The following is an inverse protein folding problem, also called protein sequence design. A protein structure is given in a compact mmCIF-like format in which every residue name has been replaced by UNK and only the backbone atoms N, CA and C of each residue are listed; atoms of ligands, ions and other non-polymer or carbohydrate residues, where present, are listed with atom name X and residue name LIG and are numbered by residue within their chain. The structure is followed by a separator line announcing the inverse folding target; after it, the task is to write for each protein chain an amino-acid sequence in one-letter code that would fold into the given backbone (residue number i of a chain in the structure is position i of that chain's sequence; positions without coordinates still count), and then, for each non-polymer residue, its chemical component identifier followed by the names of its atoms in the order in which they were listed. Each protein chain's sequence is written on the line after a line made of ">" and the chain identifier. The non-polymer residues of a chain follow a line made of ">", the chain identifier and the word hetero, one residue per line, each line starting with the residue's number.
data_IF_840388048966
#
_entry.id   IF_840388048966
#
_cell.length_a   1.000
_cell.length_b   1.000
_cell.length_c   1.000
_cell.angle_alpha   90.00
_cell.angle_beta   90.00
_cell.angle_gamma   90.00
#
_symmetry.space_group_name_H-M   'P 1'
#
loop_
_entity.id
_entity.type
_entity.pdbx_description
1 polymer ?
#
# COMPACT_ATOMS: atom_id res chain seq x y z
N UNK A 1 18.25 -21.55 -32.44
CA UNK A 1 17.66 -21.08 -31.29
C UNK A 1 17.98 -19.91 -31.26
N UNK A 2 18.00 -18.29 -30.60
CA UNK A 2 18.77 -17.60 -30.21
C UNK A 2 18.05 -17.49 -28.90
N UNK A 3 18.14 -16.76 -27.80
CA UNK A 3 17.80 -16.20 -26.25
C UNK A 3 16.68 -14.98 -26.35
N UNK A 4 16.05 -14.86 -25.99
CA UNK A 4 14.56 -13.62 -26.27
C UNK A 4 14.67 -13.17 -25.17
N UNK A 5 14.89 -11.83 -25.26
CA UNK A 5 14.50 -10.62 -24.24
C UNK A 5 12.92 -9.88 -24.47
N UNK A 6 12.34 -10.16 -23.39
CA UNK A 6 10.84 -9.43 -23.88
C UNK A 6 10.41 -8.29 -22.47
N UNK A 7 10.10 -7.10 -23.23
CA UNK A 7 9.53 -6.28 -22.51
C UNK A 7 7.60 -6.53 -22.46
N UNK A 8 7.45 -6.16 -20.86
CA UNK A 8 5.55 -6.45 -20.57
C UNK A 8 5.66 -5.39 -20.05
N UNK A 9 4.11 -4.96 -20.13
CA UNK A 9 3.78 -3.91 -19.39
C UNK A 9 3.19 -4.98 -18.06
N UNK A 10 2.98 -4.71 -16.82
CA UNK A 10 2.47 -4.65 -15.41
C UNK A 10 1.72 -5.59 -15.06
N UNK A 11 1.17 -6.10 -16.04
CA UNK A 11 -0.65 -6.45 -15.80
C UNK A 11 0.00 -8.06 -16.11
N UNK A 12 -0.86 -8.49 -15.00
CA UNK A 12 -0.83 -10.43 -14.47
C UNK A 12 -0.90 -11.30 -16.05
N UNK A 13 -1.95 -10.60 -16.42
CA UNK A 13 -2.39 -11.45 -18.13
C UNK A 13 -1.34 -11.98 -18.79
N UNK A 14 -0.27 -10.83 -18.87
CA UNK A 14 0.60 -10.82 -20.25
C UNK A 14 2.15 -11.67 -19.75
N UNK A 15 2.04 -12.06 -18.53
CA UNK A 15 2.71 -13.46 -18.22
C UNK A 15 2.24 -14.87 -18.40
N UNK A 16 0.77 -15.22 -18.11
CA UNK A 16 0.57 -15.97 -18.60
C UNK A 16 0.94 -17.02 -19.53
N UNK A 17 1.25 -18.08 -20.04
CA UNK A 17 1.43 -18.62 -20.47
C UNK A 17 3.04 -18.83 -21.57
N UNK A 18 4.01 -17.66 -20.75
CA UNK A 18 5.08 -17.88 -21.10
C UNK A 18 5.47 -18.61 -20.26
N UNK A 19 7.77 -18.93 -20.90
CA UNK A 19 8.16 -19.22 -19.68
C UNK A 19 9.43 -18.96 -20.02
N UNK A 20 10.60 -18.44 -19.06
CA UNK A 20 11.87 -18.12 -18.93
C UNK A 20 12.06 -17.37 -17.56
N UNK A 21 13.31 -16.67 -17.23
CA UNK A 21 13.31 -16.14 -16.03
C UNK A 21 12.59 -14.79 -16.22
N UNK A 22 12.17 -14.14 -15.33
CA UNK A 22 11.36 -12.79 -14.67
C UNK A 22 12.12 -11.95 -13.92
N UNK A 23 12.08 -11.01 -14.38
CA UNK A 23 12.70 -9.45 -13.72
C UNK A 23 11.34 -8.63 -13.18
N UNK A 24 11.03 -8.37 -12.47
CA UNK A 24 9.86 -7.16 -12.09
C UNK A 24 10.54 -6.15 -11.94
N UNK A 25 10.77 -4.86 -12.54
CA UNK A 25 11.87 -3.70 -12.45
C UNK A 25 11.04 -2.70 -11.85
N UNK A 26 11.58 -1.75 -10.98
CA UNK A 26 10.47 -0.87 -10.05
C UNK A 26 9.19 -1.64 -9.11
N UNK A 27 9.79 -2.74 -8.22
CA UNK A 27 8.94 -4.01 -8.11
C UNK A 27 8.18 -2.74 -6.81
N UNK A 28 8.38 -1.99 -5.93
CA UNK A 28 7.79 -1.51 -5.32
C UNK A 28 6.63 -0.25 -5.14
N UNK A 29 7.06 0.34 -7.09
CA UNK A 29 5.67 1.18 -7.29
C UNK A 29 5.30 0.16 -7.99
N UNK A 30 4.41 -0.70 -8.07
CA UNK A 30 3.72 -1.62 -8.87
C UNK A 30 2.30 -1.42 -7.75
N UNK A 31 1.65 -0.93 -8.51
CA UNK A 31 0.05 -1.23 -7.92
C UNK A 31 -0.93 -2.20 -7.51
N UNK A 32 -0.14 -3.61 -8.29
CA UNK A 32 -0.84 -4.67 -8.32
C UNK A 32 0.36 -5.81 -8.28
N UNK A 33 1.53 -5.35 -7.16
CA UNK A 33 2.34 -6.38 -7.31
C UNK A 33 2.49 -7.77 -7.01
N UNK A 34 1.31 -8.12 -5.52
CA UNK A 34 1.12 -9.16 -5.14
C UNK A 34 0.53 -10.29 -6.75
N UNK A 35 -0.50 -9.77 -7.54
CA UNK A 35 -1.04 -10.58 -8.80
C UNK A 35 0.08 -10.93 -9.69
N UNK A 36 0.99 -10.01 -10.22
CA UNK A 36 1.98 -9.46 -10.33
C UNK A 36 3.11 -11.23 -10.23
N UNK A 37 3.13 -10.66 -9.23
CA UNK A 37 4.47 -12.01 -8.68
C UNK A 37 3.89 -12.96 -8.64
N UNK A 38 2.77 -13.73 -8.00
CA UNK A 38 1.84 -14.60 -8.36
C UNK A 38 1.94 -14.94 -9.71
N UNK A 39 1.45 -14.10 -10.50
CA UNK A 39 1.81 -14.62 -12.42
C UNK A 39 3.17 -15.05 -12.29
N UNK A 40 4.26 -14.48 -12.30
CA UNK A 40 5.79 -15.04 -11.91
C UNK A 40 6.09 -16.35 -11.57
N UNK A 41 5.61 -16.40 -10.54
CA UNK A 41 5.92 -17.59 -9.50
C UNK A 41 5.52 -19.18 -10.17
N UNK A 42 4.46 -18.86 -10.58
CA UNK A 42 3.96 -19.94 -11.51
C UNK A 42 4.92 -20.63 -12.61
N UNK A 43 5.74 -19.81 -12.63
CA UNK A 43 6.72 -20.35 -13.87
C UNK A 43 8.05 -20.36 -13.04
N UNK A 44 7.90 -20.53 -12.01
CA UNK A 44 8.89 -21.43 -11.18
C UNK A 44 9.39 -23.20 -11.10
N UNK A 45 7.74 -22.98 -11.55
CA UNK A 45 7.59 -24.45 -11.55
C UNK A 45 8.25 -25.30 -12.92
N UNK A 46 8.82 -24.58 -13.51
CA UNK A 46 10.10 -24.96 -14.52
C UNK A 46 11.49 -24.85 -14.57
N UNK A 47 11.63 -24.53 -13.38
CA UNK A 47 12.79 -23.93 -13.05
C UNK A 47 13.28 -22.27 -13.49
N UNK A 48 12.67 -21.75 -13.77
CA UNK A 48 12.74 -20.54 -14.17
C UNK A 48 13.09 -19.68 -13.04
N UNK A 49 13.76 -18.34 -12.79
CA UNK A 49 14.24 -17.53 -11.67
C UNK A 49 13.30 -16.24 -11.74
N UNK A 50 12.73 -15.65 -10.56
CA UNK A 50 12.32 -14.46 -10.55
C UNK A 50 13.26 -13.65 -9.39
N UNK A 51 13.01 -12.02 -10.48
CA UNK A 51 14.39 -11.42 -9.85
C UNK A 51 13.35 -10.37 -9.68
N UNK A 52 12.96 -9.54 -8.68
CA UNK A 52 12.66 -8.15 -8.01
C UNK A 52 14.04 -7.00 -8.17
N UNK A 53 13.72 -5.85 -8.55
CA UNK A 53 14.44 -4.90 -8.50
C UNK A 53 13.84 -3.65 -8.07
N UNK A 54 14.10 -2.93 -7.19
CA UNK A 54 13.49 -1.69 -7.44
C UNK A 54 14.25 -0.81 -5.74
N UNK A 55 13.99 0.43 -5.74
CA UNK A 55 14.21 1.11 -4.51
C UNK A 55 13.07 1.01 -3.61
N UNK A 56 12.93 1.58 -2.47
CA UNK A 56 11.99 1.19 -1.62
C UNK A 56 10.80 2.24 -1.88
N UNK A 57 9.91 2.20 -1.37
CA UNK A 57 8.61 2.89 -1.99
C UNK A 57 7.45 3.08 -0.13
N UNK A 58 8.45 3.36 0.94
CA UNK A 58 7.67 3.31 2.50
C UNK A 58 8.12 1.97 3.05
N UNK A 59 8.16 1.79 4.42
CA UNK A 59 8.16 0.23 4.94
C UNK A 59 6.78 -0.27 4.81
N UNK A 60 5.63 0.30 4.69
CA UNK A 60 4.53 -0.39 4.19
C UNK A 60 4.12 -0.78 3.17
N UNK A 61 4.97 -1.49 2.35
CA UNK A 61 4.84 -1.95 0.83
C UNK A 61 5.15 -3.37 0.60
N UNK A 62 4.50 -4.17 0.16
CA UNK A 62 4.99 -6.03 -0.44
C UNK A 62 6.25 -5.81 -0.48
N UNK A 63 6.84 -5.16 -1.42
CA UNK A 63 8.56 -5.45 -1.74
C UNK A 63 9.06 -5.16 -0.67
N UNK A 64 9.04 -3.99 0.60
CA UNK A 64 9.76 -4.38 1.60
C UNK A 64 9.47 -5.89 2.71
N UNK A 65 8.17 -5.76 2.68
CA UNK A 65 7.72 -6.80 3.11
C UNK A 65 8.03 -8.25 2.67
N UNK A 66 8.70 -8.35 1.46
CA UNK A 66 9.20 -9.73 0.77
C UNK A 66 10.15 -9.66 1.51
N UNK A 67 11.45 -8.29 1.70
CA UNK A 67 12.83 -8.54 1.87
C UNK A 67 12.96 -9.07 3.51
N UNK A 68 11.84 -8.00 4.27
CA UNK A 68 12.40 -8.47 5.82
C UNK A 68 11.49 -10.20 6.17
N UNK A 69 10.54 -10.52 5.53
CA UNK A 69 10.23 -11.95 5.50
C UNK A 69 11.22 -12.86 4.93
N UNK A 70 12.33 -12.51 4.12
CA UNK A 70 13.75 -13.57 3.41
C UNK A 70 14.61 -13.01 4.73
N UNK A 71 14.83 -11.88 5.11
CA UNK A 71 16.14 -11.48 6.15
C UNK A 71 15.18 -12.75 7.92
N UNK A 72 13.97 -12.74 7.66
CA UNK A 72 13.25 -13.16 8.66
C UNK A 72 13.63 -14.56 8.60
N UNK A 73 13.86 -15.50 7.09
CA UNK A 73 13.72 -16.91 6.81
C UNK A 73 12.64 -17.50 6.57
N UNK A 74 11.38 -16.75 6.59
CA UNK A 74 9.93 -16.74 6.18
C UNK A 74 9.99 -16.99 4.42
N UNK A 75 10.51 -16.53 3.65
CA UNK A 75 10.57 -16.83 2.21
C UNK A 75 12.27 -17.08 2.13
N UNK A 76 12.43 -17.64 1.13
CA UNK A 76 13.35 -18.62 0.28
C UNK A 76 14.19 -17.17 -1.04
N UNK A 77 14.09 -16.04 -0.89
CA UNK A 77 14.47 -15.13 -1.32
C UNK A 77 15.83 -14.45 -1.08
N UNK A 78 17.07 -14.86 -2.23
CA UNK A 78 18.36 -13.95 -1.59
C UNK A 78 18.25 -12.06 -1.97
N UNK A 79 18.55 -11.59 -0.84
CA UNK A 79 18.59 -10.18 -0.70
C UNK A 79 19.56 -9.55 -1.03
N UNK A 80 19.77 -8.55 -1.99
CA UNK A 80 21.29 -7.73 -2.27
C UNK A 80 20.23 -6.65 -2.19
N UNK A 81 21.30 -5.89 -1.23
CA UNK A 81 21.48 -4.35 -0.95
C UNK A 81 22.54 -3.77 -1.96
N UNK A 82 22.47 -2.90 -2.55
CA UNK A 82 23.67 -2.07 -3.41
C UNK A 82 23.25 -0.79 -3.05
N UNK A 83 23.94 0.20 -2.20
CA UNK A 83 23.85 1.50 -2.07
C UNK A 83 24.87 2.70 -2.86
N UNK A 84 24.62 4.14 -2.72
CA UNK A 84 25.24 5.09 -3.48
C UNK A 84 27.15 4.52 -3.47
N UNK A 85 27.16 4.65 -2.04
CA UNK A 85 28.58 3.86 -1.38
C UNK A 85 29.28 2.80 -2.22
N UNK A 86 28.38 1.79 -2.04
CA UNK A 86 28.99 0.57 -2.88
C UNK A 86 28.79 0.74 -4.28
N UNK A 87 27.60 1.11 -5.06
CA UNK A 87 28.17 1.51 -6.58
C UNK A 87 29.02 3.02 -6.89
N UNK A 88 29.42 3.67 -6.28
CA UNK A 88 30.47 4.39 -6.37
C UNK A 88 31.98 3.96 -5.92
N UNK A 89 32.05 2.87 -5.08
CA UNK A 89 33.53 2.17 -5.03
C UNK A 89 33.36 0.80 -5.91
N UNK A 90 32.56 0.57 -6.39
CA UNK A 90 32.41 -0.49 -7.54
C UNK A 90 32.50 0.08 -9.01
N UNK A 91 32.60 1.65 -8.94
CA UNK A 91 33.26 2.48 -9.82
C UNK A 91 32.11 3.45 -10.77
N UNK A 92 31.22 2.83 -10.23
CA UNK A 92 29.84 3.49 -10.79
C UNK A 92 30.34 5.27 -11.39
N UNK A 93 31.21 6.45 -10.68
CA UNK A 93 31.15 7.54 -11.06
C UNK A 93 32.08 7.96 -11.80
N UNK A 94 33.57 6.82 -11.95
CA UNK A 94 34.52 6.23 -12.66
C UNK A 94 33.67 5.90 -13.91
N UNK A 95 32.51 5.10 -13.79
CA UNK A 95 32.11 5.48 -14.98
C UNK A 95 31.43 6.16 -16.33
N UNK A 96 30.89 7.08 -15.18
CA UNK A 96 29.83 8.05 -15.63
C UNK A 96 31.08 8.98 -16.62
N UNK A 97 32.19 9.51 -15.88
CA UNK A 97 33.34 10.55 -16.26
C UNK A 97 34.26 10.10 -17.24
N UNK A 98 33.87 8.74 -17.60
CA UNK A 98 34.71 8.16 -18.53
C UNK A 98 33.66 8.21 -19.67
N UNK A 99 31.95 7.92 -19.75
CA UNK A 99 30.64 8.23 -20.90
C UNK A 99 31.03 9.37 -20.94
N UNK A 100 30.89 10.73 -19.98
CA UNK A 100 31.01 12.22 -20.17
C UNK A 100 32.28 12.83 -21.01
N UNK A 101 33.57 11.89 -21.18
CA UNK A 101 35.07 12.24 -21.52
C UNK A 101 35.10 13.27 -20.50
N UNK A 102 35.21 13.19 -19.07
CA UNK A 102 35.80 14.18 -18.02
C UNK A 102 36.72 13.41 -16.98
N UNK A 103 37.93 13.75 -17.05
CA UNK A 103 38.32 13.38 -15.67
C UNK A 103 37.74 13.12 -14.42
N UNK A 104 37.96 11.63 -13.59
CA UNK A 104 37.77 11.55 -12.20
C UNK A 104 38.82 11.58 -11.21
N UNK A 105 38.09 12.18 -10.59
CA UNK A 105 38.78 12.30 -8.80
C UNK A 105 38.00 11.66 -7.34
N UNK A 106 38.91 11.70 -6.71
CA UNK A 106 38.03 11.43 -5.71
C UNK A 106 37.01 12.18 -5.26
N UNK A 107 37.83 13.46 -4.94
CA UNK A 107 37.18 15.11 -4.72
C UNK A 107 36.33 15.10 -5.33
N UNK A 108 35.82 15.27 -6.91
CA UNK A 108 34.83 15.29 -7.64
C UNK A 108 33.59 14.02 -7.93
N UNK A 109 34.00 12.86 -7.14
CA UNK A 109 33.14 11.96 -6.75
C UNK A 109 32.24 12.11 -5.31
N UNK A 110 32.98 13.00 -4.56
CA UNK A 110 32.56 13.19 -2.85
C UNK A 110 31.24 14.42 -3.52
N UNK A 111 32.00 15.56 -4.23
CA UNK A 111 30.93 16.86 -4.76
C UNK A 111 29.96 16.24 -5.02
N UNK A 112 30.32 15.28 -6.58
CA UNK A 112 29.01 14.70 -7.11
C UNK A 112 27.75 13.80 -6.08
N UNK A 113 28.39 13.00 -5.38
CA UNK A 113 27.47 12.58 -3.86
C UNK A 113 26.76 13.40 -3.38
N UNK A 114 27.46 14.28 -2.68
CA UNK A 114 26.84 15.63 -2.21
C UNK A 114 25.91 16.58 -2.52
N UNK A 115 25.91 16.76 -4.34
CA UNK A 115 24.93 16.71 -4.93
C UNK A 115 23.55 16.25 -5.06
N UNK A 116 24.17 15.07 -5.67
CA UNK A 116 22.33 13.80 -5.26
C UNK A 116 21.94 14.28 -4.29
N UNK A 117 22.67 14.29 -2.99
CA UNK A 117 21.57 14.03 -2.03
C UNK A 117 20.96 15.74 -1.85
N UNK A 118 21.43 16.68 -2.09
CA UNK A 118 20.94 18.34 -2.25
C UNK A 118 19.78 17.81 -2.72
N UNK A 119 19.60 17.57 -3.86
CA UNK A 119 18.41 17.78 -5.10
C UNK A 119 17.20 17.10 -4.61
N UNK A 120 17.44 15.77 -3.66
CA UNK A 120 16.20 15.21 -2.98
C UNK A 120 14.93 16.36 -2.11
N UNK A 121 13.99 16.03 -2.32
CA UNK A 121 13.12 16.90 -1.53
C UNK A 121 13.77 16.92 0.03
N UNK A 122 13.59 15.63 0.79
CA UNK A 122 13.86 15.07 2.37
C UNK A 122 15.50 14.30 2.25
N UNK A 123 15.84 14.43 3.60
CA UNK A 123 16.89 13.32 3.75
C UNK A 123 16.36 12.25 3.23
N UNK A 124 15.30 11.79 4.08
CA UNK A 124 14.72 10.64 4.13
C UNK A 124 14.11 10.08 2.91
N UNK A 125 13.86 11.17 1.84
CA UNK A 125 13.51 11.00 0.57
C UNK A 125 15.63 10.27 -0.22
N UNK A 126 16.49 10.99 0.43
CA UNK A 126 17.76 10.27 -0.16
C UNK A 126 18.41 9.37 0.24
N UNK A 127 17.38 8.71 1.52
CA UNK A 127 17.98 7.31 2.44
C UNK A 127 17.10 6.09 1.50
N UNK A 128 16.06 6.83 1.33
CA UNK A 128 15.41 5.92 0.43
C UNK A 128 15.57 5.46 -1.10
N UNK A 129 16.11 6.28 -1.54
CA UNK A 129 16.57 6.07 -3.01
C UNK A 129 18.26 6.16 -3.29
N UNK A 130 18.85 6.45 -2.36
CA UNK A 130 20.31 6.20 -2.38
C UNK A 130 20.72 5.00 -1.55
N UNK A 131 20.05 4.67 -0.62
CA UNK A 131 20.82 4.29 0.84
C UNK A 131 19.89 2.68 0.87
N UNK A 132 18.71 2.64 0.63
CA UNK A 132 17.67 1.81 0.53
C UNK A 132 17.37 1.35 1.57
N UNK A 133 17.02 2.63 2.65
CA UNK A 133 16.28 2.69 3.90
C UNK A 133 15.05 3.10 3.60
N UNK A 134 14.45 2.29 3.76
CA UNK A 134 12.71 2.93 3.74
C UNK A 134 12.16 3.61 4.43
N UNK A 135 11.22 4.48 3.98
CA UNK A 135 10.58 5.86 4.88
C UNK A 135 9.54 5.38 5.90
N UNK A 136 10.09 5.24 7.25
CA UNK A 136 8.58 5.53 7.81
C UNK A 136 7.61 6.35 7.62
N UNK A 137 6.79 5.65 7.09
CA UNK A 137 5.52 6.29 6.97
C UNK A 137 5.09 7.71 5.44
N UNK A 138 5.56 6.48 4.45
CA UNK A 138 5.27 6.59 2.81
C UNK A 138 4.16 6.71 2.51
N UNK A 139 4.00 8.69 2.29
CA UNK A 139 2.87 8.93 1.68
C UNK A 139 1.53 9.05 2.56
N UNK A 140 1.62 7.99 3.56
CA UNK A 140 0.66 8.23 4.41
C UNK A 140 0.57 9.60 5.72
N UNK A 141 -0.44 10.28 5.54
CA UNK A 141 -0.56 11.13 6.66
C UNK A 141 -0.37 10.96 7.90
N UNK A 142 -0.44 9.44 8.56
CA UNK A 142 -1.29 9.02 9.82
C UNK A 142 -0.17 7.10 9.27
N UNK A 143 0.72 7.28 9.82
CA UNK A 143 1.07 5.78 9.66
C UNK A 143 0.17 4.38 10.50
N UNK A 144 0.13 3.53 9.69
CA UNK A 144 -0.06 1.86 10.34
C UNK A 144 -0.04 2.04 12.35
N UNK A 145 1.38 1.94 12.07
CA UNK A 145 2.17 1.97 13.95
C UNK A 145 1.37 3.18 14.62
N UNK A 146 1.18 4.49 14.00
CA UNK A 146 0.32 5.54 14.70
C UNK A 146 -1.29 5.13 14.84
N UNK A 147 -1.86 4.26 14.25
CA UNK A 147 -3.21 3.90 14.20
C UNK A 147 -3.38 2.95 14.97
N UNK A 148 -2.97 2.07 14.73
CA UNK A 148 -2.87 0.82 15.59
C UNK A 148 -2.75 1.21 16.96
N UNK A 149 -1.98 2.16 17.91
CA UNK A 149 -1.49 2.77 18.41
C UNK A 149 -2.86 3.43 19.58
N UNK A 150 -3.65 3.83 18.66
CA UNK A 150 -4.72 4.48 18.95
C UNK A 150 -6.25 3.74 18.84
N UNK A 151 -6.09 2.54 17.99
CA UNK A 151 -7.11 1.93 17.95
C UNK A 151 -8.08 1.21 19.72
N UNK A 152 -9.34 1.18 19.33
CA UNK A 152 -9.55 0.31 20.35
C UNK A 152 -10.94 -0.60 20.27
N UNK A 153 -10.92 -1.16 21.13
CA UNK A 153 -12.26 -2.23 20.72
C UNK A 153 -13.59 -1.63 20.73
N UNK A 154 -13.97 -1.68 19.82
CA UNK A 154 -15.40 -0.47 19.40
C UNK A 154 -16.37 -1.86 18.72
N UNK A 155 -17.68 -1.51 18.96
CA UNK A 155 -19.01 -2.14 18.12
C UNK A 155 -18.18 -1.78 16.54
N UNK A 156 -18.57 -3.15 16.21
CA UNK A 156 -19.08 -2.94 14.50
C UNK A 156 -20.12 -3.24 13.73
N UNK A 157 -20.99 -2.86 13.45
CA UNK A 157 -22.73 -3.61 13.19
C UNK A 157 -22.01 -3.09 11.30
N UNK A 158 -23.11 -4.08 11.20
CA UNK A 158 -22.80 -4.48 9.46
C UNK A 158 -24.44 -4.94 9.18
N UNK A 159 -24.76 -4.09 7.76
CA UNK A 159 -25.82 -4.44 6.91
C UNK A 159 -25.14 -5.51 5.62
N UNK A 160 -25.84 -6.48 5.25
CA UNK A 160 -25.30 -6.45 3.56
C UNK A 160 -26.82 -6.70 2.86
N UNK A 161 -26.33 -6.26 1.89
CA UNK A 161 -28.11 -6.15 1.02
C UNK A 161 -27.79 -7.85 -0.13
N UNK A 162 -28.15 -8.12 0.34
CA UNK A 162 -28.37 -9.81 -0.77
C UNK A 162 -29.38 -9.46 -1.56
N UNK A 163 -29.44 -10.42 -2.87
CA UNK A 163 -29.81 -10.08 -3.87
C UNK A 163 -31.43 -9.93 -4.20
N UNK A 164 -31.94 -10.75 -2.86
CA UNK A 164 -33.43 -10.44 -2.74
C UNK A 164 -33.84 -9.12 -1.99
N UNK A 165 -32.96 -8.50 -1.31
CA UNK A 165 -33.03 -7.26 -1.09
C UNK A 165 -32.60 -5.89 -2.39
N UNK A 166 -32.13 -6.42 -3.13
CA UNK A 166 -31.53 -5.80 -4.38
C UNK A 166 -32.57 -5.81 -5.24
N UNK A 167 -33.51 -6.63 -5.58
CA UNK A 167 -34.85 -7.08 -6.20
C UNK A 167 -36.02 -6.69 -6.42
N UNK A 168 -35.94 -5.84 -4.93
CA UNK A 168 -37.05 -5.32 -4.48
C UNK A 168 -37.50 -3.77 -4.65
N UNK A 169 -38.50 -3.15 -5.01
CA UNK A 169 -38.76 -1.62 -5.11
C UNK A 169 -38.52 -1.31 -3.67
N UNK A 170 -37.64 0.30 -4.10
CA UNK A 170 -37.50 1.47 -3.35
C UNK A 170 -37.56 1.34 -1.61
N UNK A 171 -39.30 1.31 -1.78
CA UNK A 171 -40.13 1.51 -0.27
C UNK A 171 -39.97 0.14 0.31
N UNK A 172 -39.51 -1.20 0.21
CA UNK A 172 -39.89 -2.43 0.82
C UNK A 172 -37.88 -2.18 1.32
N UNK A 173 -37.08 -1.97 0.59
CA UNK A 173 -35.77 -1.82 1.01
C UNK A 173 -35.52 -0.66 2.48
N UNK A 174 -36.08 0.44 2.03
CA UNK A 174 -36.49 1.66 2.92
C UNK A 174 -36.69 1.08 4.21
N UNK A 175 -38.18 0.17 4.30
CA UNK A 175 -38.35 -0.21 5.55
C UNK A 175 -37.63 -1.82 5.87
N UNK A 176 -37.18 -2.46 5.43
CA UNK A 176 -36.16 -3.28 5.98
C UNK A 176 -34.61 -2.56 6.64
N UNK A 177 -33.89 -1.39 5.61
CA UNK A 177 -33.28 -0.40 6.49
C UNK A 177 -33.93 0.16 7.66
N UNK A 178 -35.06 0.37 7.77
CA UNK A 178 -35.45 1.34 8.94
C UNK A 178 -35.18 0.55 10.53
N UNK A 179 -36.10 -0.85 9.77
CA UNK A 179 -35.86 -2.03 10.69
C UNK A 179 -34.71 -2.45 11.45
N UNK A 180 -33.44 -2.81 10.72
CA UNK A 180 -32.36 -2.69 11.24
C UNK A 180 -31.64 -1.37 11.82
N UNK A 181 -32.09 -0.34 11.45
CA UNK A 181 -31.48 1.06 11.92
C UNK A 181 -32.34 1.02 13.88
N UNK A 182 -33.39 0.21 13.71
CA UNK A 182 -33.93 0.23 14.80
C UNK A 182 -33.42 -0.39 16.16
N UNK A 183 -33.04 -1.93 15.06
CA UNK A 183 -32.50 -2.99 15.89
C UNK A 183 -31.09 -2.54 16.50
N UNK A 184 -30.62 -2.22 15.59
CA UNK A 184 -28.78 -1.90 15.64
C UNK A 184 -27.91 -0.88 15.56
N UNK A 185 -28.47 0.01 15.09
CA UNK A 185 -28.08 1.44 14.87
C UNK A 185 -28.16 2.46 16.01
N UNK A 186 -30.10 2.48 16.21
CA UNK A 186 -30.32 3.41 17.54
C UNK A 186 -29.50 3.34 18.81
N UNK A 187 -29.84 1.72 19.03
CA UNK A 187 -29.13 1.95 20.39
C UNK A 187 -28.11 2.29 20.83
N UNK A 188 -27.12 2.26 19.69
CA UNK A 188 -25.68 2.81 19.60
C UNK A 188 -25.52 4.08 19.77
N UNK A 189 -26.47 4.77 18.78
CA UNK A 189 -26.75 6.19 19.23
C UNK A 189 -27.58 6.79 20.16
N UNK A 190 -28.13 5.82 20.90
CA UNK A 190 -28.96 6.53 22.02
C UNK A 190 -27.83 6.67 23.64
N UNK A 191 -26.22 5.61 23.14
CA UNK A 191 -25.45 5.55 24.25
C UNK A 191 -24.20 6.56 23.90
N UNK A 192 -24.27 7.25 23.30
CA UNK A 192 -23.84 8.81 22.45
C UNK A 192 -23.98 9.22 24.14
N UNK A 193 -22.51 10.60 24.47
CA UNK A 193 -22.97 11.23 25.77
C UNK A 193 -23.71 12.50 24.98
N UNK A 194 -25.18 13.38 25.32
CA UNK A 194 -25.02 14.56 24.42
C UNK A 194 -24.52 15.76 24.93
N UNK A 195 -23.59 15.39 25.58
CA UNK A 195 -22.75 17.03 25.70
C UNK A 195 -21.61 16.85 24.94
N UNK A 196 -21.34 15.94 24.10
CA UNK A 196 -20.37 16.16 23.23
C UNK A 196 -20.51 16.57 22.23
N UNK A 197 -20.05 17.49 21.06
CA UNK A 197 -20.34 17.86 19.52
C UNK A 197 -20.01 16.16 18.95
N UNK A 198 -20.89 16.13 18.42
CA UNK A 198 -20.74 14.68 17.22
C UNK A 198 -20.64 15.59 16.03
N UNK A 199 -19.82 14.86 15.40
CA UNK A 199 -20.10 14.21 13.70
C UNK A 199 -19.98 13.07 13.05
N UNK A 200 -20.14 12.82 11.78
CA UNK A 200 -19.89 11.81 11.28
C UNK A 200 -19.26 11.86 10.18
N UNK A 201 -18.25 10.95 9.35
CA UNK A 201 -17.58 10.70 8.19
C UNK A 201 -17.67 9.54 7.68
N UNK A 202 -18.41 9.62 6.57
CA UNK A 202 -19.62 8.11 5.54
C UNK A 202 -17.86 8.10 3.97
N UNK A 203 -17.13 6.77 4.08
CA UNK A 203 -16.65 6.65 2.72
C UNK A 203 -17.76 5.54 2.10
N UNK A 204 -18.32 6.30 0.74
CA UNK A 204 -19.27 5.60 -0.34
C UNK A 204 -19.18 4.48 -1.09
N UNK A 205 -19.18 3.28 -1.02
CA UNK A 205 -18.74 1.76 -1.28
C UNK A 205 -20.22 1.26 -1.74
N UNK A 206 -19.91 0.17 -3.07
CA UNK A 206 -21.11 -0.53 -3.28
C UNK A 206 -21.17 -1.99 -3.07
N UNK A 207 -20.55 -2.72 -4.47
CA UNK A 207 -20.20 -3.65 -4.58
C UNK A 207 -18.99 -4.34 -4.79
N UNK A 208 -18.37 -3.55 -5.20
CA UNK A 208 -16.46 -3.85 -4.83
C UNK A 208 -15.38 -3.61 -3.40
N UNK A 209 -16.41 -2.58 -2.70
CA UNK A 209 -15.90 -1.82 -1.35
C UNK A 209 -17.01 -1.24 -0.56
N UNK A 210 -16.88 -1.60 0.61
CA UNK A 210 -17.51 -1.06 2.18
C UNK A 210 -17.98 0.35 1.56
N UNK A 211 -19.46 0.50 2.12
CA UNK A 211 -19.68 1.92 2.43
C UNK A 211 -19.11 1.72 4.11
N UNK A 212 -18.37 3.09 4.93
CA UNK A 212 -18.44 2.86 5.70
C UNK A 212 -18.77 4.50 6.45
N UNK A 213 -19.62 4.25 7.67
CA UNK A 213 -20.03 5.27 8.57
C UNK A 213 -19.53 5.21 9.87
N UNK A 214 -18.23 6.49 10.14
CA UNK A 214 -17.65 6.47 11.73
C UNK A 214 -18.02 7.72 12.15
N UNK A 215 -19.40 7.15 13.22
CA UNK A 215 -19.90 8.27 14.17
C UNK A 215 -18.35 9.04 15.02
N UNK A 216 -18.25 10.51 15.54
CA UNK A 216 -17.11 10.48 16.05
C UNK A 216 -17.60 11.46 17.14
N UNK A 217 -17.48 11.47 18.41
CA UNK A 217 -17.14 12.09 19.52
C UNK A 217 -16.23 13.01 19.74
N UNK A 218 -16.49 14.24 19.80
CA UNK A 218 -15.51 15.40 19.96
C UNK A 218 -15.89 15.84 21.66
N UNK A 219 -14.26 15.60 22.44
CA UNK A 219 -14.24 15.71 24.10
C UNK A 219 -14.11 17.32 24.22
N UNK A 220 -13.95 17.82 25.10
CA UNK A 220 -13.46 18.98 25.48
C UNK A 220 -12.00 19.73 25.72
N UNK A 221 -11.10 18.24 25.46
CA UNK A 221 -9.53 18.55 24.91
C UNK A 221 -9.66 18.27 23.43
N UNK A 222 -10.84 18.48 22.55
CA UNK A 222 -10.28 17.92 21.25
C UNK A 222 -9.94 16.32 20.93
N UNK A 223 -9.89 15.87 22.31
CA UNK A 223 -9.87 13.99 21.46
C UNK A 223 -11.15 13.73 20.66
N UNK A 224 -11.29 12.76 19.68
CA UNK A 224 -11.79 12.69 18.80
C UNK A 224 -11.77 11.39 19.37
N UNK A 225 -13.13 10.49 19.08
CA UNK A 225 -13.18 9.16 19.44
C UNK A 225 -14.30 8.36 18.47
N UNK A 226 -13.97 7.41 17.82
CA UNK A 226 -15.05 6.66 17.17
C UNK A 226 -15.73 5.78 18.07
N UNK A 227 -16.93 5.84 18.73
CA UNK A 227 -17.41 4.84 19.73
C UNK A 227 -17.96 3.62 19.05
N UNK A 228 -18.22 3.55 17.79
CA UNK A 228 -18.67 2.37 16.18
C UNK A 228 -18.37 2.47 15.17
N UNK A 229 -18.74 1.53 14.07
CA UNK A 229 -18.30 1.61 13.26
C UNK A 229 -19.90 1.19 12.58
N UNK A 230 -20.13 1.46 11.20
CA UNK A 230 -21.39 1.02 10.60
C UNK A 230 -20.63 0.49 9.10
N UNK A 231 -20.63 -0.85 8.53
CA UNK A 231 -20.20 -1.26 7.33
C UNK A 231 -21.63 -1.91 6.70
N UNK A 232 -21.51 -1.11 5.48
CA UNK A 232 -22.79 -1.40 4.36
C UNK A 232 -22.06 -2.18 3.47
N UNK A 233 -22.62 -3.11 3.21
CA UNK A 233 -22.15 -3.72 1.32
C UNK A 233 -23.58 -4.10 0.68
N UNK A 234 -23.29 -4.09 -0.86
CA UNK A 234 -24.18 -4.49 -1.32
C UNK A 234 -25.57 -3.10 -0.84
N UNK A 235 -24.91 -2.22 -0.82
CA UNK A 235 -26.48 -1.42 -0.39
C UNK A 235 -26.80 -0.18 -1.25
N UNK A 236 -27.92 0.31 -2.35
CA UNK A 236 -27.90 1.44 -3.23
C UNK A 236 -27.70 2.23 -2.29
N UNK A 237 -26.88 3.87 -2.99
CA UNK A 237 -26.89 4.84 -2.75
C UNK A 237 -27.85 5.53 -1.81
N UNK A 238 -29.47 5.83 -1.89
CA UNK A 238 -30.25 6.21 -1.26
C UNK A 238 -31.21 5.63 -0.03
N UNK A 239 -30.09 3.92 0.24
CA UNK A 239 -30.34 3.63 1.32
C UNK A 239 -29.26 3.89 2.60
N UNK A 240 -28.17 4.26 2.09
CA UNK A 240 -26.94 4.26 3.09
C UNK A 240 -27.49 6.03 3.54
#
# INVERSE_FOLDING_TARGET
>A
SGFKIQALSSRPSNMRGRQGNVTIDEAAFHDQLAEVLKAALALTMWGAKVRLISTHNGVENLFNELIQDSRAGKKRYSVHRITLDDACEQGLYKRICQVRGKPWTPEAEEEWKANLLKDTATREDALEEYYCVPKAGGGAYLSRAMIEARMVDAPVIRFEGSAEFNAVPEHYRALEIDAWCQEHLLPLLDKLDPKLAHCFGEDFGRSGDLTVIAPMAITQQLVRQVPFLVELRNVPFKQQ
#
